data_IF_804108622453
#
_entry.id   IF_804108622453
#
_cell.length_a   1.000
_cell.length_b   1.000
_cell.length_c   1.000
_cell.angle_alpha   90.00
_cell.angle_beta   90.00
_cell.angle_gamma   90.00
#
_symmetry.space_group_name_H-M   'P 1'
#
loop_
_entity.id
_entity.type
_entity.pdbx_description
1 polymer ?
#
# COMPACT_ATOMS: atom_id res chain seq x y z
N UNK A 1 16.50 2.93 4.54
CA UNK A 1 15.32 2.29 5.21
C UNK A 1 15.12 1.26 4.56
N UNK A 2 15.16 0.12 4.88
CA UNK A 2 14.43 -1.37 4.00
C UNK A 2 13.56 -1.25 3.87
N UNK A 3 13.52 -1.50 2.21
CA UNK A 3 11.82 -1.24 1.85
C UNK A 3 11.36 -2.86 1.94
N UNK A 4 10.03 -3.11 1.38
CA UNK A 4 9.72 -4.05 1.39
C UNK A 4 9.42 -5.24 0.51
N UNK A 5 9.62 -4.39 -1.13
CA UNK A 5 10.38 -5.33 -2.08
C UNK A 5 11.88 -5.56 -1.85
N UNK A 6 12.72 -5.11 -0.98
CA UNK A 6 13.81 -5.81 -0.71
C UNK A 6 13.95 -6.58 0.24
N UNK A 7 13.39 -6.97 1.21
CA UNK A 7 13.04 -7.81 2.17
C UNK A 7 13.48 -9.31 1.67
N UNK A 8 14.69 -9.85 2.07
CA UNK A 8 14.61 -11.25 2.20
C UNK A 8 14.67 -12.39 3.41
N UNK A 9 14.67 -13.56 3.49
CA UNK A 9 14.89 -14.15 4.60
C UNK A 9 16.03 -14.00 5.34
N UNK A 10 15.94 -14.47 6.65
CA UNK A 10 17.07 -14.32 7.70
C UNK A 10 17.50 -12.81 8.16
N UNK A 11 17.03 -11.32 7.00
CA UNK A 11 17.73 -10.38 7.74
C UNK A 11 16.63 -9.96 8.63
N UNK A 12 17.60 -9.10 9.36
CA UNK A 12 17.22 -8.15 10.48
C UNK A 12 17.31 -6.81 9.91
N UNK A 13 15.97 -6.05 10.35
CA UNK A 13 15.55 -4.60 9.45
C UNK A 13 14.61 -3.76 10.52
N UNK A 14 15.30 -2.47 10.07
CA UNK A 14 14.74 -1.38 10.50
C UNK A 14 14.39 -0.07 9.70
N UNK A 15 12.92 -0.20 9.63
CA UNK A 15 12.09 0.67 8.73
C UNK A 15 11.28 1.43 9.35
N UNK A 16 10.49 2.11 8.92
CA UNK A 16 9.48 3.41 8.61
C UNK A 16 7.97 2.27 7.90
N UNK A 17 7.27 2.15 8.36
CA UNK A 17 5.98 1.51 7.83
C UNK A 17 4.84 2.09 8.20
N UNK A 18 3.79 2.31 7.33
CA UNK A 18 2.38 2.33 7.62
C UNK A 18 1.87 1.04 8.07
N UNK A 19 0.68 1.11 8.95
CA UNK A 19 -0.08 -0.14 9.87
C UNK A 19 -1.72 -0.25 8.99
N UNK A 20 -1.31 -0.71 7.43
CA UNK A 20 -2.82 -1.02 7.22
C UNK A 20 -3.47 -1.66 7.67
N UNK A 21 -2.89 -2.99 8.73
CA UNK A 21 -4.14 -3.64 9.36
C UNK A 21 -3.26 -4.26 10.73
N UNK A 22 -4.18 -3.99 12.17
CA UNK A 22 -3.76 -4.75 12.65
C UNK A 22 -4.74 -5.27 13.64
N UNK A 23 -4.44 -6.43 14.24
CA UNK A 23 -5.44 -7.70 14.48
C UNK A 23 -4.89 -8.72 16.09
N UNK A 24 -5.38 -8.58 17.05
CA UNK A 24 -4.68 -9.24 18.20
C UNK A 24 -5.51 -10.63 18.37
N UNK A 25 -4.77 -11.66 17.96
CA UNK A 25 -4.98 -12.91 17.80
C UNK A 25 -4.58 -14.02 18.80
N UNK A 26 -5.26 -15.46 18.96
CA UNK A 26 -4.69 -16.18 19.91
C UNK A 26 -4.23 -17.52 19.08
N UNK A 27 -2.73 -17.90 19.37
CA UNK A 27 -2.18 -19.00 18.93
C UNK A 27 -3.21 -20.61 19.43
N UNK A 28 -2.95 -21.83 18.76
CA UNK A 28 -3.47 -22.59 19.14
C UNK A 28 -3.34 -23.11 20.31
N UNK A 29 -2.55 -23.02 20.99
CA UNK A 29 -2.30 -22.75 22.64
C UNK A 29 -2.43 -21.59 23.37
N UNK A 30 -3.35 -20.50 22.65
CA UNK A 30 -3.92 -19.56 23.87
C UNK A 30 -2.76 -18.17 24.11
N UNK A 31 -2.03 -18.54 23.46
CA UNK A 31 -0.98 -17.17 23.98
C UNK A 31 -1.68 -16.04 22.39
N UNK A 32 -1.39 -14.97 23.09
CA UNK A 32 -1.89 -13.98 22.25
C UNK A 32 -0.59 -13.20 21.51
N UNK A 33 -1.06 -12.73 20.11
CA UNK A 33 0.12 -11.92 19.51
C UNK A 33 -0.83 -10.75 18.75
N UNK A 34 0.12 -10.17 18.06
CA UNK A 34 -0.65 -9.22 16.97
C UNK A 34 -0.19 -9.74 15.78
N UNK A 35 -1.17 -9.63 15.31
CA UNK A 35 -1.20 -9.65 13.08
C UNK A 35 -1.29 -8.27 12.77
N UNK A 36 -0.40 -7.98 11.84
CA UNK A 36 -0.19 -6.83 11.59
C UNK A 36 0.50 -7.03 10.19
N UNK A 37 -1.02 -5.87 9.60
CA UNK A 37 -0.27 -6.04 8.27
C UNK A 37 0.50 -4.35 7.98
N UNK A 38 1.50 -4.48 7.70
CA UNK A 38 2.92 -3.01 7.56
C UNK A 38 2.87 -2.91 5.40
N UNK A 39 2.88 -1.58 5.49
CA UNK A 39 2.99 -1.00 4.39
C UNK A 39 4.18 -0.13 4.11
N UNK A 40 4.94 -0.15 3.08
CA UNK A 40 5.69 1.00 1.95
C UNK A 40 5.24 0.99 0.86
N UNK A 41 5.86 2.32 0.02
CA UNK A 41 5.47 2.52 -1.13
C UNK A 41 6.00 1.41 -2.03
N UNK A 42 6.61 0.46 -2.01
CA UNK A 42 7.33 -0.65 -2.78
C UNK A 42 6.38 -1.45 -2.38
N UNK A 43 5.54 -2.05 -1.61
CA UNK A 43 4.73 -3.38 -1.36
C UNK A 43 3.89 -3.72 -0.18
N UNK A 44 3.63 -4.40 0.55
CA UNK A 44 2.84 -4.75 1.67
C UNK A 44 3.82 -6.28 2.32
N UNK A 45 3.70 -6.30 3.71
CA UNK A 45 4.24 -8.11 4.14
C UNK A 45 3.25 -7.76 5.93
N UNK A 46 3.30 -9.06 5.71
CA UNK A 46 2.73 -9.82 7.37
C UNK A 46 3.14 -9.47 8.38
N UNK A 47 3.27 -8.76 9.49
CA UNK A 47 3.92 -9.12 10.77
C UNK A 47 3.61 -9.59 11.90
N UNK A 48 4.44 -10.16 12.58
CA UNK A 48 3.81 -10.77 13.81
C UNK A 48 4.60 -10.24 15.08
N UNK A 49 3.88 -9.47 16.22
CA UNK A 49 4.48 -9.47 17.33
C UNK A 49 4.11 -10.41 18.64
N UNK A 50 4.71 -11.33 18.62
CA UNK A 50 4.70 -11.98 19.62
C UNK A 50 5.03 -11.65 21.69
N UNK A 51 5.65 -10.51 21.45
CA UNK A 51 6.52 -10.06 22.71
C UNK A 51 5.75 -9.01 23.28
N UNK A 52 5.48 -8.79 24.69
CA UNK A 52 5.27 -7.74 25.10
C UNK A 52 3.40 -7.08 24.51
N UNK A 53 2.74 -8.28 24.06
CA UNK A 53 1.44 -7.56 23.46
C UNK A 53 0.45 -7.05 23.89
N UNK A 54 0.61 -6.93 25.03
CA UNK A 54 -0.90 -6.02 26.11
C UNK A 54 0.03 -4.72 26.01
N UNK A 55 1.12 -4.46 25.98
CA UNK A 55 1.82 -3.07 25.88
C UNK A 55 1.42 -2.36 24.66
N UNK A 56 2.40 -3.36 23.67
CA UNK A 56 2.16 -3.18 22.23
C UNK A 56 0.87 -2.27 21.66
N UNK A 57 -0.25 -3.42 21.79
CA UNK A 57 -1.63 -3.56 21.55
C UNK A 57 -2.19 -1.72 21.80
N UNK A 58 -1.50 -1.15 23.11
CA UNK A 58 -2.03 0.25 23.03
C UNK A 58 -1.13 1.77 22.77
N UNK A 59 -0.17 1.01 21.77
CA UNK A 59 1.09 2.43 21.69
C UNK A 59 0.70 2.78 19.63
N UNK A 60 0.00 1.76 19.59
CA UNK A 60 -0.57 2.46 17.83
C UNK A 60 -1.24 1.44 17.16
N UNK A 61 -2.04 2.22 16.18
CA UNK A 61 -3.53 1.80 15.77
C UNK A 61 -3.28 1.42 14.40
N UNK A 62 -4.48 0.99 13.57
CA UNK A 62 -4.74 0.99 11.92
C UNK A 62 -4.19 2.43 11.89
N UNK A 63 -3.67 2.61 10.84
CA UNK A 63 -3.46 4.16 10.04
C UNK A 63 -2.41 5.21 10.71
N UNK A 64 -1.71 4.45 11.65
CA UNK A 64 -0.50 4.57 11.78
C UNK A 64 0.91 4.73 11.61
N UNK A 65 1.67 5.77 11.74
CA UNK A 65 3.10 5.32 10.66
C UNK A 65 4.22 4.59 12.13
N UNK A 66 4.82 3.81 12.35
CA UNK A 66 5.58 3.02 12.99
C UNK A 66 7.19 2.65 12.23
N UNK A 67 8.20 2.58 13.54
CA UNK A 67 9.45 2.46 13.17
C UNK A 67 9.24 1.07 13.94
N UNK A 68 10.06 -0.01 12.84
CA UNK A 68 9.96 -1.17 13.33
C UNK A 68 10.95 -1.88 12.84
N UNK A 69 11.72 -2.71 13.94
CA UNK A 69 12.85 -3.39 13.84
C UNK A 69 12.43 -5.12 14.11
N UNK A 70 13.20 -5.75 13.09
CA UNK A 70 12.51 -7.40 12.72
C UNK A 70 13.34 -7.92 12.80
N UNK A 71 13.22 -9.42 12.29
CA UNK A 71 13.11 -9.97 11.44
C UNK A 71 13.01 -10.87 10.22
N UNK A 72 12.81 -10.76 8.92
CA UNK A 72 12.26 -11.68 8.28
C UNK A 72 12.36 -12.76 8.10
N UNK A 73 11.61 -13.94 8.60
CA UNK A 73 10.99 -15.01 8.44
C UNK A 73 10.30 -15.29 7.42
N UNK A 74 9.96 -17.00 7.24
CA UNK A 74 9.46 -17.35 6.07
C UNK A 74 8.10 -18.01 6.75
N UNK A 75 6.92 -18.38 6.03
CA UNK A 75 6.23 -18.85 6.99
C UNK A 75 5.53 -19.49 5.50
N UNK A 76 5.26 -20.67 5.59
CA UNK A 76 5.19 -21.44 3.97
C UNK A 76 5.90 -20.97 3.11
N UNK A 77 5.22 -20.18 2.11
CA UNK A 77 6.10 -19.82 0.33
C UNK A 77 6.04 -18.13 0.96
N UNK A 78 5.42 -17.50 1.78
CA UNK A 78 5.56 -16.29 2.18
C UNK A 78 6.52 -15.88 2.89
N UNK A 79 7.08 -14.04 2.65
CA UNK A 79 7.72 -13.72 4.08
C UNK A 79 6.51 -12.96 4.88
N UNK A 80 7.39 -12.82 6.04
CA UNK A 80 6.80 -12.60 7.21
C UNK A 80 7.41 -11.68 7.93
N UNK A 81 7.23 -10.45 8.66
CA UNK A 81 8.32 -9.75 9.66
C UNK A 81 8.24 -10.30 11.04
N UNK A 82 8.99 -10.63 11.41
CA UNK A 82 8.67 -10.66 13.30
C UNK A 82 9.97 -9.49 14.33
N UNK A 83 8.23 -8.78 14.28
CA UNK A 83 8.74 -7.67 15.05
C UNK A 83 8.95 -8.24 16.59
N UNK A 84 10.51 -7.66 17.12
CA UNK A 84 11.17 -7.42 18.06
C UNK A 84 10.74 -5.89 19.07
N UNK A 85 10.20 -4.82 17.85
CA UNK A 85 10.12 -3.60 18.98
C UNK A 85 9.54 -2.80 17.73
N UNK A 86 8.43 -1.76 17.94
CA UNK A 86 7.34 -1.53 17.04
C UNK A 86 7.39 0.08 18.20
N UNK A 87 7.77 1.16 17.53
CA UNK A 87 7.18 2.85 18.09
C UNK A 87 6.82 3.31 17.15
N UNK A 88 5.85 4.56 17.94
CA UNK A 88 5.11 5.08 16.55
C UNK A 88 6.31 6.39 16.08
N UNK A 89 6.30 6.58 14.56
CA UNK A 89 7.08 7.34 14.13
C UNK A 89 6.49 8.73 13.57
N UNK A 90 7.05 9.83 13.63
CA UNK A 90 6.64 10.85 13.12
C UNK A 90 6.81 11.42 12.06
N UNK A 91 5.86 10.53 11.14
CA UNK A 91 5.69 10.32 10.07
C UNK A 91 4.09 10.46 9.50
N UNK A 92 4.08 11.15 7.94
CA UNK A 92 2.64 11.01 7.46
C UNK A 92 2.33 9.44 6.80
N UNK A 93 1.20 8.60 7.27
CA UNK A 93 0.77 7.22 7.06
C UNK A 93 0.89 7.60 5.52
N UNK A 94 0.21 8.32 5.00
CA UNK A 94 -0.24 8.49 3.12
C UNK A 94 1.40 8.51 2.69
N UNK A 95 1.91 9.15 3.30
CA UNK A 95 3.57 9.08 2.24
C UNK A 95 4.36 7.57 2.43
N UNK A 96 3.93 7.28 3.47
CA UNK A 96 4.09 5.62 3.55
C UNK A 96 3.59 4.74 2.36
N UNK A 97 2.40 5.21 1.98
CA UNK A 97 1.68 3.98 1.85
C UNK A 97 1.44 4.01 0.19
N UNK A 98 1.60 3.03 -0.84
CA UNK A 98 1.39 2.81 -1.91
C UNK A 98 0.26 3.97 -1.83
N UNK A 99 0.73 5.47 -3.16
CA UNK A 99 -0.18 6.25 -3.55
C UNK A 99 0.24 7.09 -5.12
N UNK A 100 -0.82 7.35 -5.27
CA UNK A 100 -0.60 8.18 -6.83
C UNK A 100 0.98 8.92 -6.50
N UNK A 101 1.28 8.52 -7.39
CA UNK A 101 2.80 8.53 -7.49
C UNK A 101 3.42 10.60 -8.14
N UNK A 102 1.85 10.57 -8.82
CA UNK A 102 2.02 11.67 -9.75
C UNK A 102 0.59 12.55 -9.38
N UNK A 103 0.59 13.60 -9.48
CA UNK A 103 -0.42 14.70 -9.35
C UNK A 103 -1.41 13.78 -10.22
N UNK A 104 -2.91 13.80 -9.17
CA UNK A 104 -4.12 13.80 -10.13
C UNK A 104 -4.61 14.00 -11.54
N UNK A 105 -4.29 15.47 -11.55
CA UNK A 105 -4.39 16.32 -12.88
C UNK A 105 -3.35 15.99 -13.44
N UNK A 106 -2.39 16.02 -13.16
CA UNK A 106 -1.24 15.66 -13.93
C UNK A 106 -1.52 14.64 -14.95
N UNK A 107 -1.73 13.39 -14.07
CA UNK A 107 -2.29 12.14 -14.70
C UNK A 107 -3.43 12.02 -15.55
N UNK A 108 -4.48 12.84 -15.37
CA UNK A 108 -5.81 13.34 -16.25
C UNK A 108 -5.18 13.98 -17.51
N UNK A 109 -4.17 14.82 -17.42
CA UNK A 109 -3.63 15.42 -18.57
C UNK A 109 -3.10 15.04 -19.43
N UNK A 110 -2.33 13.63 -19.01
CA UNK A 110 -1.85 12.43 -19.47
C UNK A 110 -2.94 11.69 -20.74
N UNK A 111 -4.21 11.70 -19.96
CA UNK A 111 -4.86 10.86 -20.81
C UNK A 111 -5.19 11.47 -21.37
N UNK A 112 -5.60 12.80 -21.10
CA UNK A 112 -6.21 13.91 -22.58
C UNK A 112 -5.02 13.65 -23.57
N UNK A 113 -3.90 14.17 -23.14
CA UNK A 113 -3.12 13.89 -24.37
C UNK A 113 -3.08 12.83 -25.10
N UNK A 114 -2.82 11.11 -24.50
CA UNK A 114 -2.85 10.38 -25.00
C UNK A 114 -4.36 9.88 -26.46
N UNK A 115 -5.29 10.22 -25.26
CA UNK A 115 -6.83 10.33 -26.33
C UNK A 115 -6.77 11.20 -27.24
N UNK A 116 -6.25 12.47 -27.22
CA UNK A 116 -5.72 13.34 -28.58
C UNK A 116 -4.77 12.68 -29.72
N UNK A 117 -4.10 11.66 -29.40
CA UNK A 117 -3.26 11.33 -30.47
C UNK A 117 -3.77 10.06 -31.33
N UNK A 118 -5.23 9.84 -30.98
CA UNK A 118 -5.36 9.14 -31.82
C UNK A 118 -6.21 9.57 -33.83
N UNK A 119 -5.88 9.36 -34.33
CA UNK A 119 -5.90 9.61 -35.71
C UNK A 119 -7.23 9.29 -36.50
N UNK A 120 -7.66 8.25 -35.44
CA UNK A 120 -8.95 7.21 -36.04
C UNK A 120 -10.26 8.31 -36.13
N UNK A 121 -10.76 9.16 -36.50
CA UNK A 121 -11.69 9.90 -36.74
C UNK A 121 -12.77 9.31 -35.61
N UNK A 122 -13.63 8.02 -36.22
CA UNK A 122 -14.39 7.24 -35.44
C UNK A 122 -13.72 7.13 -34.11
N UNK A 123 -12.59 6.30 -34.24
CA UNK A 123 -12.02 5.87 -32.69
C UNK A 123 -11.78 6.84 -31.62
N UNK A 124 -11.08 8.14 -32.28
CA UNK A 124 -11.06 9.61 -31.38
C UNK A 124 -12.61 10.08 -30.79
N UNK A 125 -13.53 9.91 -31.43
CA UNK A 125 -15.31 10.02 -31.09
C UNK A 125 -15.50 9.02 -30.32
N UNK A 126 -15.41 7.78 -30.15
CA UNK A 126 -15.61 7.32 -29.34
C UNK A 126 -14.79 7.24 -27.65
N UNK A 127 -13.82 7.42 -28.14
CA UNK A 127 -12.67 7.42 -26.44
C UNK A 127 -13.17 9.15 -25.80
N UNK A 128 -13.39 10.03 -26.84
CA UNK A 128 -13.70 11.11 -26.25
C UNK A 128 -14.71 11.43 -25.72
N UNK A 129 -15.84 10.77 -25.71
CA UNK A 129 -17.05 10.57 -24.97
C UNK A 129 -17.08 9.95 -23.55
N UNK A 130 -15.80 9.01 -23.63
CA UNK A 130 -15.70 8.41 -22.34
C UNK A 130 -15.13 9.80 -21.40
N UNK A 131 -13.62 10.25 -22.12
CA UNK A 131 -12.37 11.30 -21.58
C UNK A 131 -13.62 12.10 -21.20
N UNK A 132 -14.12 12.62 -22.12
CA UNK A 132 -15.27 13.91 -21.38
C UNK A 132 -16.57 13.33 -20.46
N UNK A 133 -16.58 12.37 -19.66
CA UNK A 133 -17.70 11.69 -19.18
C UNK A 133 -16.62 12.19 -17.56
N UNK A 134 -17.63 12.91 -16.84
CA UNK A 134 -16.90 13.62 -15.31
C UNK A 134 -17.35 12.77 -14.57
N UNK A 135 -18.01 11.58 -14.77
CA UNK A 135 -18.64 10.50 -13.97
C UNK A 135 -17.85 9.56 -13.86
N UNK A 136 -16.92 9.40 -15.19
CA UNK A 136 -15.79 8.30 -15.45
C UNK A 136 -14.64 8.56 -15.30
N UNK A 137 -14.40 9.65 -15.38
CA UNK A 137 -13.35 10.97 -14.39
C UNK A 137 -12.94 11.12 -13.47
N UNK A 138 -14.23 11.00 -12.76
CA UNK A 138 -14.07 11.01 -11.15
C UNK A 138 -14.11 9.44 -10.63
N UNK A 139 -14.36 8.85 -11.15
CA UNK A 139 -14.06 7.31 -11.24
C UNK A 139 -12.85 6.90 -11.23
N UNK A 140 -11.88 6.92 -12.16
CA UNK A 140 -10.45 6.82 -12.22
C UNK A 140 -9.95 7.13 -11.62
N UNK A 141 -10.48 8.17 -10.70
CA UNK A 141 -9.17 9.22 -10.00
C UNK A 141 -9.57 8.63 -8.65
N UNK A 142 -10.90 7.86 -8.30
CA UNK A 142 -11.03 7.40 -6.73
C UNK A 142 -10.85 5.74 -6.72
N UNK A 143 -10.54 5.19 -8.27
CA UNK A 143 -10.70 3.57 -7.80
C UNK A 143 -9.57 2.83 -8.03
N UNK A 144 -8.85 2.40 -7.50
CA UNK A 144 -8.22 1.36 -7.34
C UNK A 144 -8.33 0.61 -8.74
N UNK A 145 -6.60 0.19 -9.39
CA UNK A 145 -6.95 -0.70 -10.64
C UNK A 145 -7.10 -1.79 -10.69
N UNK A 146 -6.13 -2.30 -9.23
CA UNK A 146 -6.69 -3.89 -8.99
C UNK A 146 -6.48 -4.59 -6.96
N UNK A 147 -6.67 -5.23 -6.57
CA UNK A 147 -5.81 -5.77 -5.27
C UNK A 147 -4.62 -5.80 -5.26
N UNK A 148 -4.00 -6.25 -6.01
CA UNK A 148 -2.34 -6.18 -5.97
C UNK A 148 -1.26 -5.23 -6.66
N UNK A 149 -2.02 -4.88 -7.47
CA UNK A 149 -1.28 -3.69 -8.88
C UNK A 149 -1.78 -2.28 -8.63
N UNK A 150 -1.60 -1.19 -8.12
CA UNK A 150 -2.16 0.42 -8.09
C UNK A 150 -3.24 -0.16 -7.12
N UNK A 151 -3.54 -0.72 -5.88
CA UNK A 151 -4.86 -1.01 -4.94
C UNK A 151 -4.97 0.17 -4.18
N UNK A 152 -4.86 1.07 -4.79
CA UNK A 152 -5.42 2.90 -4.13
C UNK A 152 -6.03 3.29 -4.64
N UNK A 153 -6.68 4.49 -4.16
CA UNK A 153 -7.71 5.64 -5.13
C UNK A 153 -6.75 6.34 -5.79
N UNK A 154 -7.49 6.27 -7.35
CA UNK A 154 -6.54 7.06 -8.14
C UNK A 154 -5.41 5.77 -9.04
N UNK A 155 -5.26 4.66 -8.39
CA UNK A 155 -4.78 3.54 -9.39
C UNK A 155 -5.11 3.28 -10.27
N UNK A 156 -6.22 2.88 -10.66
CA UNK A 156 -7.11 2.73 -12.34
C UNK A 156 -7.13 3.89 -12.79
N UNK A 157 -6.55 5.11 -12.50
CA UNK A 157 -6.02 6.39 -13.51
C UNK A 157 -4.58 6.14 -13.80
N UNK A 158 -3.62 5.75 -12.82
CA UNK A 158 -2.38 5.58 -13.01
C UNK A 158 -1.72 4.75 -13.81
N UNK A 159 -2.69 3.33 -13.68
CA UNK A 159 -2.47 2.49 -14.27
C UNK A 159 -2.60 2.57 -15.96
N UNK A 160 -3.92 3.44 -16.62
CA UNK A 160 -4.64 3.31 -17.90
C UNK A 160 -3.51 4.18 -18.26
N UNK A 161 -2.80 5.27 -17.82
CA UNK A 161 -1.58 5.74 -18.26
C UNK A 161 -0.35 5.32 -18.60
N UNK A 162 0.02 4.80 -17.57
CA UNK A 162 1.43 3.79 -17.78
C UNK A 162 2.05 3.24 -16.79
#
# INVERSE_FOLDING_TARGET
>A
MSSIAELTEDRVVEGVYAVARKQRLRTKKGAAYLSLELVDATGRIDARVWNDVELLDTRFAEGDAVRVLGRVSRFGERLQLEVRSVEAADADPAELTPGLRRDADELDGFLEFLAAEISHAGLADAVGRFVGDGQLRAALRSLPASETHHSYAGGLLEHTVG
#
